data_IF_785301683457
#
_entry.id   IF_785301683457
#
_cell.length_a   1.000
_cell.length_b   1.000
_cell.length_c   1.000
_cell.angle_alpha   90.00
_cell.angle_beta   90.00
_cell.angle_gamma   90.00
#
_symmetry.space_group_name_H-M   'P 1'
#
loop_
_entity.id
_entity.type
_entity.pdbx_description
1 polymer ?
#
# COMPACT_ATOMS: atom_id res chain seq x y z
N UNK A 1 41.64 -57.38 3.66
CA UNK A 1 40.69 -57.91 4.47
C UNK A 1 39.21 -57.88 4.81
N UNK A 2 38.44 -57.97 3.98
CA UNK A 2 37.89 -58.45 2.56
C UNK A 2 36.98 -57.06 2.22
N UNK A 3 36.72 -56.83 0.82
CA UNK A 3 36.69 -57.42 -0.53
C UNK A 3 34.70 -56.82 -0.39
N UNK A 4 34.26 -56.10 -0.94
CA UNK A 4 33.96 -56.06 -2.77
C UNK A 4 32.32 -56.31 -2.12
N UNK A 5 31.56 -55.08 -2.41
CA UNK A 5 30.80 -55.46 -4.01
C UNK A 5 29.47 -53.80 -4.53
N UNK A 6 30.23 -53.94 -5.94
CA UNK A 6 29.89 -53.17 -6.88
C UNK A 6 28.18 -53.53 -7.94
N UNK A 7 27.84 -51.93 -8.05
CA UNK A 7 27.13 -51.95 -9.18
C UNK A 7 26.21 -50.49 -9.34
N UNK A 8 27.17 -49.43 -9.97
CA UNK A 8 26.68 -49.81 -11.62
C UNK A 8 25.02 -48.88 -11.61
N UNK A 9 25.25 -47.58 -12.22
CA UNK A 9 24.44 -46.89 -13.16
C UNK A 9 23.03 -46.95 -13.41
N UNK A 10 22.30 -45.59 -13.18
CA UNK A 10 21.86 -45.45 -13.76
C UNK A 10 20.77 -43.77 -13.76
N UNK A 11 21.72 -42.99 -15.01
CA UNK A 11 20.57 -41.17 -14.77
C UNK A 11 19.33 -42.09 -15.84
N UNK A 12 17.95 -41.48 -15.73
CA UNK A 12 17.66 -41.08 -17.03
C UNK A 12 16.89 -39.35 -16.26
N UNK A 13 17.85 -38.82 -17.38
CA UNK A 13 16.88 -37.51 -17.87
C UNK A 13 15.64 -37.44 -17.40
N UNK A 14 15.63 -35.72 -17.66
CA UNK A 14 14.33 -34.63 -17.74
C UNK A 14 13.24 -34.95 -18.25
N UNK A 15 11.88 -34.59 -17.04
CA UNK A 15 11.25 -34.40 -17.90
C UNK A 15 10.11 -33.13 -16.76
N UNK A 16 10.00 -31.70 -17.50
CA UNK A 16 9.81 -30.83 -17.81
C UNK A 16 8.57 -30.61 -17.28
N UNK A 17 8.16 -29.57 -16.75
CA UNK A 17 7.24 -28.47 -16.43
C UNK A 17 6.27 -28.63 -15.26
N UNK A 18 6.68 -28.10 -13.92
CA UNK A 18 5.36 -27.67 -13.26
C UNK A 18 6.15 -26.77 -12.15
N UNK A 19 7.46 -25.32 -12.66
CA UNK A 19 8.11 -24.16 -11.46
C UNK A 19 7.82 -22.78 -12.58
N UNK A 20 6.44 -22.40 -12.75
CA UNK A 20 6.01 -21.07 -12.86
C UNK A 20 5.16 -20.39 -12.13
N UNK A 21 4.89 -21.19 -11.08
CA UNK A 21 3.24 -20.49 -10.12
C UNK A 21 3.10 -19.99 -8.76
N UNK A 22 4.47 -20.75 -8.15
CA UNK A 22 4.54 -20.86 -6.75
C UNK A 22 5.03 -19.13 -6.11
N UNK A 23 6.40 -19.01 -6.74
CA UNK A 23 7.05 -17.87 -6.77
C UNK A 23 6.37 -16.42 -6.40
N UNK A 24 5.25 -16.15 -6.94
CA UNK A 24 4.16 -14.66 -6.90
C UNK A 24 3.59 -15.20 -5.58
N UNK A 25 2.78 -16.00 -4.96
CA UNK A 25 2.04 -15.87 -3.99
C UNK A 25 3.13 -15.29 -2.38
N UNK A 26 4.55 -16.32 -2.67
CA UNK A 26 5.31 -16.06 -1.35
C UNK A 26 5.94 -15.25 -1.35
N UNK A 27 5.99 -14.57 -2.12
CA UNK A 27 6.69 -12.72 -2.08
C UNK A 27 5.47 -11.90 -1.59
N UNK A 28 4.28 -12.18 -2.35
CA UNK A 28 3.42 -10.78 -1.95
C UNK A 28 3.28 -11.14 -0.06
N UNK A 29 3.28 -12.27 0.27
CA UNK A 29 3.10 -12.21 1.81
C UNK A 29 3.72 -11.68 2.46
N UNK A 30 5.34 -11.98 2.06
CA UNK A 30 5.99 -11.52 2.75
C UNK A 30 6.31 -9.94 3.08
N UNK A 31 5.66 -9.04 1.94
CA UNK A 31 5.71 -8.18 1.81
C UNK A 31 4.82 -7.02 2.84
N UNK A 32 3.38 -7.97 2.97
CA UNK A 32 2.47 -7.49 3.76
C UNK A 32 2.87 -7.82 5.14
N UNK A 33 3.82 -9.14 5.34
CA UNK A 33 3.95 -8.80 7.09
C UNK A 33 5.07 -7.99 7.45
N UNK A 34 5.79 -7.69 6.11
CA UNK A 34 6.37 -6.48 6.89
C UNK A 34 6.00 -5.11 6.67
N UNK A 35 5.01 -4.75 6.32
CA UNK A 35 4.10 -3.53 6.35
C UNK A 35 3.41 -3.65 7.90
N UNK A 36 2.83 -4.78 8.41
CA UNK A 36 2.25 -5.29 9.85
C UNK A 36 3.66 -4.71 10.78
N UNK A 37 4.60 -5.23 10.52
CA UNK A 37 5.64 -5.36 11.43
C UNK A 37 6.06 -4.21 11.53
N UNK A 38 6.05 -3.27 10.60
CA UNK A 38 6.43 -1.78 10.25
C UNK A 38 5.45 -0.62 10.78
N UNK A 39 3.94 -1.21 10.84
CA UNK A 39 2.63 -0.52 11.69
C UNK A 39 2.67 -0.57 13.06
N UNK A 40 3.16 -1.84 13.55
CA UNK A 40 3.28 -2.52 14.93
C UNK A 40 4.64 -1.31 15.62
N UNK A 41 5.86 -1.86 14.99
CA UNK A 41 6.97 -0.87 15.57
C UNK A 41 6.81 0.97 15.78
N UNK A 42 5.89 1.31 14.79
CA UNK A 42 5.50 2.64 14.64
C UNK A 42 4.47 2.93 15.58
N UNK A 43 3.57 2.25 15.72
CA UNK A 43 2.14 2.43 16.83
C UNK A 43 3.04 2.30 18.01
N UNK A 44 4.12 1.23 18.49
CA UNK A 44 4.62 1.55 19.78
C UNK A 44 5.45 2.31 20.10
N UNK A 45 6.04 3.00 19.27
CA UNK A 45 6.96 4.33 19.59
C UNK A 45 6.05 5.30 19.70
N UNK A 46 5.00 5.29 19.08
CA UNK A 46 4.30 6.64 18.96
C UNK A 46 3.25 6.33 20.30
N UNK A 47 3.08 5.40 21.13
CA UNK A 47 2.34 5.31 22.76
C UNK A 47 3.35 5.32 23.42
N UNK A 48 4.79 5.11 23.36
CA UNK A 48 5.60 5.26 24.45
C UNK A 48 5.84 6.69 24.43
N UNK A 49 5.96 7.58 23.20
CA UNK A 49 5.85 9.05 23.26
C UNK A 49 4.68 9.37 24.12
N UNK A 50 3.77 9.16 23.69
CA UNK A 50 2.25 9.66 24.47
C UNK A 50 2.02 9.48 25.95
N UNK A 51 2.89 8.48 26.53
CA UNK A 51 3.43 7.89 27.72
C UNK A 51 4.12 8.69 28.53
N UNK A 52 4.80 8.86 27.58
CA UNK A 52 6.36 10.01 28.15
C UNK A 52 5.73 11.45 27.55
N UNK A 53 4.96 12.16 27.18
CA UNK A 53 5.28 13.25 27.12
C UNK A 53 3.77 14.23 28.13
N UNK A 54 4.59 14.66 28.40
CA UNK A 54 4.77 15.87 29.78
C UNK A 54 4.36 16.96 29.17
N UNK A 55 2.95 17.37 28.75
CA UNK A 55 2.86 18.35 27.79
C UNK A 55 1.77 19.50 28.72
N UNK A 56 2.73 20.77 28.36
CA UNK A 56 2.35 21.49 29.03
C UNK A 56 1.13 22.25 27.75
N UNK A 57 0.34 21.46 26.73
CA UNK A 57 -0.59 21.58 26.11
C UNK A 57 -0.98 23.16 25.14
N UNK A 58 -0.16 24.15 25.41
CA UNK A 58 0.34 25.19 24.29
C UNK A 58 0.73 25.51 23.31
N UNK A 59 1.36 24.27 22.99
CA UNK A 59 2.68 24.31 21.26
C UNK A 59 1.88 22.57 20.49
N UNK A 60 1.08 23.38 19.90
CA UNK A 60 0.20 22.28 18.94
C UNK A 60 0.64 22.49 17.71
N UNK A 61 1.22 21.51 16.60
CA UNK A 61 1.88 21.58 15.36
C UNK A 61 0.85 22.17 14.37
N UNK A 62 0.04 21.75 14.99
CA UNK A 62 -1.33 22.31 14.13
C UNK A 62 -2.74 22.88 15.13
N UNK A 63 -2.25 24.35 14.16
CA UNK A 63 -3.79 24.92 14.48
C UNK A 63 -4.80 24.55 14.88
N UNK A 64 -5.13 24.80 16.18
CA UNK A 64 -6.63 24.95 16.57
C UNK A 64 -7.87 25.10 16.05
N UNK A 65 -7.82 26.28 15.82
CA UNK A 65 -8.82 27.44 15.40
C UNK A 65 -9.16 26.73 13.89
N UNK A 66 -7.71 26.02 13.29
CA UNK A 66 -8.19 25.55 11.82
C UNK A 66 -8.96 24.02 11.59
N UNK A 67 -8.47 23.47 12.71
CA UNK A 67 -8.61 22.48 12.88
C UNK A 67 -10.42 22.37 13.41
N UNK A 68 -10.89 23.34 14.69
CA UNK A 68 -12.11 23.46 14.84
C UNK A 68 -13.36 23.99 13.19
N UNK A 69 -12.88 24.74 12.52
CA UNK A 69 -13.23 24.85 11.47
C UNK A 69 -13.28 24.17 10.61
N UNK A 70 -12.28 22.64 10.37
CA UNK A 70 -12.56 22.06 9.78
C UNK A 70 -13.77 20.84 10.12
N UNK A 71 -14.26 20.79 11.41
CA UNK A 71 -14.77 20.15 12.54
C UNK A 71 -16.37 20.95 12.30
N UNK A 72 -16.52 21.90 11.75
CA UNK A 72 -17.60 22.68 11.74
C UNK A 72 -17.72 22.96 10.66
N UNK A 73 -17.21 22.24 9.52
CA UNK A 73 -17.89 22.31 8.21
C UNK A 73 -18.98 21.59 7.84
N UNK A 74 -19.26 20.60 8.96
CA UNK A 74 -20.51 19.39 8.63
C UNK A 74 -21.38 20.65 9.60
N UNK A 75 -22.54 20.87 8.90
CA UNK A 75 -23.49 21.62 9.43
C UNK A 75 -24.44 21.06 10.44
N UNK A 76 -24.20 19.90 11.04
CA UNK A 76 -24.94 18.86 11.68
C UNK A 76 -24.10 18.62 13.23
N UNK A 77 -22.63 19.49 13.04
CA UNK A 77 -21.76 19.81 14.73
C UNK A 77 -21.87 21.14 15.45
N UNK A 78 -22.63 21.22 15.89
CA UNK A 78 -23.33 22.39 16.69
C UNK A 78 -22.20 22.85 17.89
N UNK A 79 -21.48 21.52 18.75
CA UNK A 79 -20.73 22.40 20.13
C UNK A 79 -19.80 21.32 19.63
N UNK A 80 -18.63 21.67 19.88
CA UNK A 80 -17.72 21.10 20.21
C UNK A 80 -16.55 21.30 21.13
N UNK A 81 -16.22 20.44 22.54
CA UNK A 81 -15.66 20.93 23.48
C UNK A 81 -13.83 21.08 23.11
N UNK A 82 -13.34 21.98 24.55
CA UNK A 82 -12.10 22.50 24.04
C UNK A 82 -11.35 21.28 23.84
N UNK A 83 -11.23 20.33 24.09
CA UNK A 83 -10.24 19.29 24.66
C UNK A 83 -10.68 19.03 22.89
N UNK A 84 -11.43 18.83 21.96
CA UNK A 84 -11.30 17.81 20.98
C UNK A 84 -10.61 18.38 20.06
N UNK A 85 -10.70 19.59 19.53
CA UNK A 85 -9.36 20.27 18.51
C UNK A 85 -7.86 19.58 19.30
N UNK A 86 -7.85 19.68 20.48
CA UNK A 86 -6.08 19.21 21.23
C UNK A 86 -5.64 17.89 20.71
N UNK A 87 -6.88 16.91 20.99
CA UNK A 87 -6.74 15.53 20.49
C UNK A 87 -6.78 15.32 19.12
N UNK A 88 -7.36 16.18 18.34
CA UNK A 88 -7.45 16.59 16.65
C UNK A 88 -6.04 16.70 16.24
N UNK A 89 -5.18 17.45 16.72
CA UNK A 89 -3.71 17.80 16.44
C UNK A 89 -2.93 17.28 16.45
N UNK A 90 -3.05 15.96 17.62
CA UNK A 90 -2.22 14.95 18.04
C UNK A 90 -2.31 13.84 17.48
N UNK A 91 -3.80 13.68 17.34
CA UNK A 91 -4.70 12.13 16.00
C UNK A 91 -3.86 12.99 14.39
N UNK A 92 -4.27 14.03 13.86
CA UNK A 92 -3.63 14.55 12.53
C UNK A 92 -2.09 14.40 12.40
N UNK A 93 -1.44 14.73 13.41
CA UNK A 93 0.04 14.47 13.02
C UNK A 93 0.59 13.00 13.09
N UNK A 94 -0.02 12.54 14.27
CA UNK A 94 0.41 11.11 14.15
C UNK A 94 -0.30 10.32 12.57
N UNK A 95 -2.08 10.52 12.41
CA UNK A 95 -1.92 9.88 10.94
C UNK A 95 -1.07 10.73 9.89
N UNK A 96 -0.45 11.83 9.37
CA UNK A 96 0.43 12.25 8.65
C UNK A 96 1.58 11.58 8.87
N UNK A 97 2.42 12.07 9.85
CA UNK A 97 3.46 10.95 9.94
C UNK A 97 3.16 9.20 9.57
N UNK A 98 2.14 8.93 9.98
CA UNK A 98 2.02 7.28 9.53
C UNK A 98 1.68 7.24 7.83
N UNK A 99 0.86 7.99 7.41
CA UNK A 99 0.65 7.77 6.14
C UNK A 99 2.03 7.72 5.06
N UNK A 100 2.59 9.31 5.33
CA UNK A 100 3.84 9.47 5.05
C UNK A 100 4.81 8.48 4.83
N UNK A 101 5.30 7.84 6.13
CA UNK A 101 6.33 6.66 6.26
C UNK A 101 5.68 5.14 5.60
N UNK A 102 4.27 5.09 5.46
CA UNK A 102 3.81 4.25 4.33
C UNK A 102 4.32 4.21 3.04
N UNK A 103 4.01 5.51 2.18
CA UNK A 103 3.77 5.70 1.20
C UNK A 103 5.64 6.01 1.00
N UNK A 104 6.08 6.70 2.24
CA UNK A 104 8.09 6.47 1.26
C UNK A 104 7.95 4.89 1.23
N UNK A 105 7.85 4.11 1.59
CA UNK A 105 8.27 2.66 1.33
C UNK A 105 7.79 2.48 -0.08
N UNK A 106 7.09 3.12 -0.66
CA UNK A 106 6.75 2.67 -2.13
C UNK A 106 7.81 3.48 -2.88
N UNK A 107 7.98 4.96 -2.12
CA UNK A 107 9.30 5.77 -3.13
C UNK A 107 10.71 4.94 -3.07
N UNK A 108 10.83 4.40 -1.95
CA UNK A 108 12.44 3.48 -2.04
C UNK A 108 11.51 1.86 -2.93
N UNK A 109 11.08 1.55 -2.92
CA UNK A 109 10.71 0.73 -3.98
C UNK A 109 11.18 1.02 -5.40
N UNK A 110 10.75 2.22 -5.77
CA UNK A 110 11.02 2.33 -6.93
C UNK A 110 12.37 3.22 -7.28
N UNK A 111 13.21 3.05 -6.40
CA UNK A 111 14.08 3.48 -6.39
C UNK A 111 14.49 5.61 -5.95
N UNK A 112 13.53 5.80 -5.84
CA UNK A 112 12.83 7.12 -5.77
C UNK A 112 13.36 7.85 -4.44
N UNK A 113 13.91 8.82 -4.06
CA UNK A 113 14.00 10.09 -3.50
C UNK A 113 12.90 11.40 -3.06
N UNK A 114 11.70 11.30 -3.88
CA UNK A 114 10.98 11.79 -3.99
C UNK A 114 9.76 11.33 -4.03
N UNK A 115 8.78 11.87 -2.88
CA UNK A 115 7.60 11.16 -2.56
C UNK A 115 6.49 11.58 -3.59
N UNK A 116 5.26 11.49 -4.51
CA UNK A 116 5.03 11.37 -4.69
C UNK A 116 3.49 10.85 -4.50
N UNK A 117 2.70 11.76 -5.08
CA UNK A 117 1.00 11.21 -5.48
C UNK A 117 0.74 9.86 -5.67
N UNK A 118 0.89 8.68 -6.09
CA UNK A 118 1.17 7.68 -6.54
C UNK A 118 1.57 7.03 -5.11
N UNK A 119 2.68 7.01 -4.69
CA UNK A 119 3.40 6.55 -3.46
C UNK A 119 1.80 6.50 -2.76
N UNK A 120 1.59 7.64 -2.17
CA UNK A 120 0.28 7.83 -1.18
C UNK A 120 -1.02 6.96 -1.77
N UNK A 121 -1.30 6.84 -3.21
CA UNK A 121 -2.42 5.70 -3.13
C UNK A 121 -1.87 4.99 -3.53
N UNK A 122 -1.07 4.43 -3.49
CA UNK A 122 -1.04 2.66 -3.40
C UNK A 122 -0.33 2.32 -1.49
N UNK A 123 0.02 3.55 -0.67
CA UNK A 123 -0.12 2.98 0.45
C UNK A 123 -1.44 2.84 1.38
N UNK A 124 -2.32 3.97 0.31
CA UNK A 124 -3.58 3.68 0.73
C UNK A 124 -4.52 2.64 0.28
N UNK A 125 -3.60 2.15 -0.20
CA UNK A 125 -4.73 0.98 -1.43
C UNK A 125 -4.02 -0.37 -0.48
N UNK A 126 -3.42 -0.65 0.12
CA UNK A 126 -2.62 -1.77 0.96
C UNK A 126 -3.54 -1.69 2.68
N UNK A 127 -4.27 -1.00 3.08
CA UNK A 127 -4.28 -1.38 4.01
C UNK A 127 -6.28 -0.68 4.36
N UNK A 128 -6.87 -1.18 4.42
CA UNK A 128 -8.78 -0.99 4.87
C UNK A 128 -8.73 -0.44 5.56
N UNK A 129 -8.02 0.24 6.65
CA UNK A 129 -7.94 1.31 8.10
C UNK A 129 -8.11 2.53 6.87
N UNK A 130 -7.38 2.57 5.50
CA UNK A 130 -7.45 3.87 4.44
C UNK A 130 -8.34 4.00 3.93
N UNK A 131 -9.48 3.16 4.29
CA UNK A 131 -10.39 2.90 3.17
C UNK A 131 -11.39 4.33 2.98
N UNK A 132 -11.75 5.10 3.96
CA UNK A 132 -12.22 6.38 4.21
C UNK A 132 -11.93 7.47 3.17
N UNK A 133 -10.75 7.17 2.24
CA UNK A 133 -9.48 8.12 1.40
C UNK A 133 -10.18 7.57 0.29
N UNK A 134 -11.08 6.54 -0.44
CA UNK A 134 -11.41 6.41 -1.72
C UNK A 134 -11.66 7.27 -2.26
N UNK A 135 -12.25 8.18 -2.23
CA UNK A 135 -12.91 9.17 -2.87
C UNK A 135 -12.10 10.38 -2.85
N UNK A 136 -11.05 10.22 -2.13
CA UNK A 136 -9.69 11.49 -1.89
C UNK A 136 -8.53 11.22 -2.93
N UNK A 137 -8.52 10.04 -2.85
CA UNK A 137 -7.14 9.35 -3.58
C UNK A 137 -7.45 8.41 -4.53
N UNK A 138 -8.08 9.09 -5.94
CA UNK A 138 -7.83 8.10 -6.61
C UNK A 138 -7.56 7.01 -7.18
N UNK A 139 -7.41 5.39 -6.92
CA UNK A 139 -6.21 4.41 -7.35
C UNK A 139 -6.31 4.33 -9.14
N UNK A 140 -4.87 4.62 -9.55
CA UNK A 140 -4.56 4.69 -11.26
C UNK A 140 -4.96 2.94 -11.51
N UNK A 141 -6.17 3.13 -11.96
CA UNK A 141 -6.17 1.75 -12.85
C UNK A 141 -5.44 1.53 -14.04
N UNK A 142 -4.80 0.06 -13.47
CA UNK A 142 -4.17 -0.07 -15.36
C UNK A 142 -4.57 0.15 -16.56
N UNK A 143 -4.35 0.46 -17.53
CA UNK A 143 -4.83 0.60 -18.82
C UNK A 143 -5.90 -0.40 -19.33
N UNK A 144 -6.59 -0.06 -19.80
CA UNK A 144 -7.79 -1.28 -20.18
C UNK A 144 -7.01 -1.82 -21.13
N UNK A 145 -6.12 -2.85 -21.20
CA UNK A 145 -6.00 -3.44 -22.77
C UNK A 145 -7.26 -3.66 -23.53
N UNK A 146 -7.76 -2.55 -24.76
CA UNK A 146 -8.85 -2.93 -25.17
C UNK A 146 -7.97 -3.62 -26.49
N UNK A 147 -8.69 -4.91 -26.34
CA UNK A 147 -8.30 -6.07 -27.41
C UNK A 147 -9.21 -6.20 -28.79
N UNK A 148 -8.23 -4.80 -29.62
CA UNK A 148 -8.88 -4.74 -31.07
C UNK A 148 -9.19 -6.33 -31.43
N UNK A 149 -10.20 -6.25 -31.64
CA UNK A 149 -11.03 -7.70 -32.36
C UNK A 149 -10.73 -7.37 -33.88
N UNK A 150 -9.83 -7.83 -34.19
CA UNK A 150 -9.76 -7.88 -36.00
C UNK A 150 -10.36 -8.60 -36.49
N UNK A 151 -11.46 -8.38 -36.60
CA UNK A 151 -12.08 -9.17 -37.78
C UNK A 151 -11.66 -8.77 -39.30
N UNK A 152 -10.93 -10.07 -39.82
CA UNK A 152 -10.71 -9.70 -40.98
C UNK A 152 -12.13 -9.57 -41.79
N UNK A 153 -12.48 -8.82 -42.37
CA UNK A 153 -13.39 -8.54 -43.73
C UNK A 153 -12.73 -8.89 -44.90
N UNK A 154 -12.97 -10.30 -45.52
CA UNK A 154 -12.77 -10.76 -46.69
C UNK A 154 -13.37 -10.04 -47.47
N UNK A 155 -12.73 -9.59 -48.98
CA UNK A 155 -13.18 -9.01 -49.85
C UNK A 155 -14.49 -9.69 -50.61
N UNK A 156 -15.19 -9.18 -51.22
CA UNK A 156 -16.16 -9.68 -51.96
C UNK A 156 -15.69 -9.82 -53.73
N UNK A 157 -16.20 -10.71 -54.74
CA UNK A 157 -15.26 -11.03 -56.19
C UNK A 157 -16.51 -10.01 -56.57
N UNK A 158 -15.45 -9.23 -57.32
CA UNK A 158 -16.21 -8.43 -58.83
C UNK A 158 -16.85 -9.42 -59.79
N UNK A 159 -17.83 -9.15 -59.98
CA UNK A 159 -18.78 -9.65 -61.16
C UNK A 159 -18.31 -8.59 -62.45
N UNK A 160 -17.68 -9.22 -63.07
CA UNK A 160 -17.68 -8.15 -64.60
C UNK A 160 -18.92 -8.03 -65.63
N UNK A 161 -19.59 -7.23 -65.87
CA UNK A 161 -20.32 -6.65 -67.06
C UNK A 161 -19.93 -5.83 -67.68
#
# INVERSE_FOLDING_TARGET
MYEQQSASASAPNSSSAATATTTSSAALTQQQQQQLVFAQEFWEEQILAAEQFDSDFKNHPLPLARIKKVMKSDPEVKMISAEAPILFSKACETFICEITRRAWLHAEENKRRTLQRSDVANAVSRSDQFDFLIDIVPREEPPKVTKRSSTREDPAPSVSV
#
